data_IF_841841318509
#
_entry.id   IF_841841318509
#
_cell.length_a   1.000
_cell.length_b   1.000
_cell.length_c   1.000
_cell.angle_alpha   90.00
_cell.angle_beta   90.00
_cell.angle_gamma   90.00
#
_symmetry.space_group_name_H-M   'P 1'
#
loop_
_entity.id
_entity.type
_entity.pdbx_description
1 polymer ?
#
# COMPACT_ATOMS: atom_id res chain seq x y z
N UNK A 1 42.40 -25.70 -32.19
CA UNK A 1 41.30 -26.43 -31.73
C UNK A 1 39.82 -26.19 -31.24
N UNK A 2 38.92 -26.59 -31.65
CA UNK A 2 37.60 -26.62 -31.68
C UNK A 2 36.71 -25.88 -31.31
N UNK A 3 35.99 -24.65 -32.11
CA UNK A 3 35.31 -23.60 -31.51
C UNK A 3 34.09 -24.31 -31.52
N UNK A 4 33.03 -24.98 -30.55
CA UNK A 4 31.77 -24.89 -30.40
C UNK A 4 30.48 -23.65 -30.43
N UNK A 5 30.40 -23.84 -32.13
CA UNK A 5 29.25 -23.12 -32.58
C UNK A 5 27.94 -23.26 -31.60
N UNK A 6 27.53 -22.26 -30.71
CA UNK A 6 26.30 -22.07 -30.13
C UNK A 6 25.37 -21.78 -31.55
N UNK A 7 24.58 -22.71 -31.67
CA UNK A 7 22.98 -22.46 -32.96
C UNK A 7 21.97 -21.71 -31.94
N UNK A 8 22.22 -20.06 -32.48
CA UNK A 8 21.43 -19.20 -32.54
C UNK A 8 20.05 -19.32 -33.36
N UNK A 9 18.95 -20.12 -32.57
CA UNK A 9 17.82 -20.29 -33.12
C UNK A 9 16.90 -18.93 -33.57
N UNK A 10 17.48 -17.93 -34.80
CA UNK A 10 16.62 -16.73 -34.97
C UNK A 10 15.08 -17.34 -35.18
N UNK A 11 13.90 -17.41 -33.91
CA UNK A 11 13.15 -17.19 -34.24
C UNK A 11 12.23 -15.83 -35.33
N UNK A 12 12.16 -16.14 -36.50
CA UNK A 12 11.28 -15.14 -36.97
C UNK A 12 10.47 -15.18 -37.14
N UNK A 13 9.96 -14.03 -36.45
CA UNK A 13 8.33 -13.83 -35.80
C UNK A 13 7.97 -12.89 -37.12
N UNK A 14 6.94 -13.40 -37.72
CA UNK A 14 6.33 -12.72 -38.95
C UNK A 14 5.24 -11.83 -38.23
N UNK A 15 5.51 -10.90 -37.80
CA UNK A 15 4.42 -10.01 -38.08
C UNK A 15 3.43 -9.18 -38.77
N UNK A 16 2.03 -9.97 -39.02
CA UNK A 16 1.64 -9.29 -39.96
C UNK A 16 0.36 -8.48 -39.31
N UNK A 17 0.64 -6.71 -39.54
CA UNK A 17 -0.66 -5.97 -38.99
C UNK A 17 -1.70 -6.44 -39.73
N UNK A 18 -2.96 -6.68 -38.82
CA UNK A 18 -3.77 -6.97 -39.52
C UNK A 18 -4.71 -5.56 -39.40
N UNK A 19 -5.37 -4.82 -40.61
CA UNK A 19 -6.38 -4.03 -39.52
C UNK A 19 -7.63 -4.26 -40.00
N UNK A 20 -8.54 -4.29 -38.69
CA UNK A 20 -9.55 -4.48 -38.32
C UNK A 20 -10.32 -3.39 -39.43
N UNK A 21 -11.59 -3.44 -39.94
CA UNK A 21 -12.29 -2.38 -41.19
C UNK A 21 -13.67 -3.55 -41.07
N UNK A 22 -14.79 -2.75 -40.30
CA UNK A 22 -16.00 -3.00 -40.76
C UNK A 22 -16.75 -2.98 -39.20
N UNK A 23 -18.31 -2.33 -39.41
CA UNK A 23 -18.84 -1.99 -38.28
C UNK A 23 -19.51 -2.67 -37.42
N UNK A 24 -19.33 -4.15 -37.27
CA UNK A 24 -19.97 -5.03 -36.32
C UNK A 24 -19.01 -6.51 -36.44
N UNK A 25 -17.76 -6.35 -35.84
CA UNK A 25 -16.97 -7.46 -35.78
C UNK A 25 -16.34 -7.59 -34.41
N UNK A 26 -17.03 -9.13 -34.10
CA UNK A 26 -16.20 -9.62 -33.18
C UNK A 26 -14.59 -10.41 -33.01
N UNK A 27 -14.15 -9.93 -31.84
CA UNK A 27 -12.27 -9.85 -32.21
C UNK A 27 -12.25 -11.06 -32.40
N UNK A 28 -13.10 -12.59 -31.82
CA UNK A 28 -13.03 -13.73 -32.04
C UNK A 28 -12.37 -13.98 -33.89
N UNK A 29 -13.18 -13.40 -34.81
CA UNK A 29 -13.23 -13.31 -35.92
C UNK A 29 -11.87 -12.60 -36.58
N UNK A 30 -11.07 -11.94 -35.92
CA UNK A 30 -9.86 -11.22 -36.41
C UNK A 30 -8.99 -12.17 -35.50
N UNK A 31 -8.84 -13.14 -34.94
CA UNK A 31 -8.06 -14.20 -34.35
C UNK A 31 -8.08 -15.30 -34.33
N UNK A 32 -9.26 -15.96 -34.43
CA UNK A 32 -9.32 -17.25 -34.64
C UNK A 32 -8.95 -17.65 -36.09
N UNK A 33 -9.04 -16.81 -37.29
CA UNK A 33 -8.76 -16.99 -38.32
C UNK A 33 -7.10 -17.24 -39.10
N UNK A 34 -6.47 -17.07 -37.89
CA UNK A 34 -4.64 -17.64 -37.85
C UNK A 34 -4.14 -18.20 -37.27
N UNK A 35 -4.15 -19.16 -37.35
CA UNK A 35 -2.85 -20.30 -36.49
C UNK A 35 -2.39 -19.73 -35.41
N UNK A 36 -1.62 -18.75 -36.30
CA UNK A 36 -0.36 -18.18 -35.60
C UNK A 36 -0.36 -18.17 -34.43
N UNK A 37 0.81 -18.07 -33.84
CA UNK A 37 1.83 -18.28 -31.73
C UNK A 37 1.53 -16.35 -31.84
N UNK A 38 1.92 -15.72 -32.56
CA UNK A 38 1.56 -14.19 -32.38
C UNK A 38 0.85 -13.14 -33.50
N UNK A 39 0.81 -12.60 -32.98
CA UNK A 39 -0.16 -11.27 -33.17
C UNK A 39 -0.33 -10.22 -33.00
N UNK A 40 -0.51 -8.96 -33.84
CA UNK A 40 -0.09 -7.85 -34.01
C UNK A 40 -1.71 -7.12 -34.46
N UNK A 41 -2.32 -6.62 -33.81
CA UNK A 41 -3.84 -6.48 -34.26
C UNK A 41 -3.94 -4.80 -34.06
N UNK A 42 -3.98 -3.61 -35.28
CA UNK A 42 -3.98 -2.43 -35.16
C UNK A 42 -5.86 -1.90 -35.20
N UNK A 43 -6.36 -1.52 -34.22
CA UNK A 43 -7.77 -1.55 -34.13
C UNK A 43 -8.33 -0.49 -34.40
N UNK A 44 -9.51 -0.01 -35.33
CA UNK A 44 -9.75 1.32 -35.68
C UNK A 44 -11.33 2.11 -34.28
N UNK A 45 -11.22 3.35 -34.39
CA UNK A 45 -11.94 3.63 -33.63
C UNK A 45 -13.29 2.87 -33.62
N UNK A 46 -14.22 2.56 -32.61
CA UNK A 46 -15.65 2.38 -32.54
C UNK A 46 -15.14 1.18 -31.20
N UNK A 47 -16.67 0.74 -31.35
CA UNK A 47 -17.01 -0.43 -30.09
C UNK A 47 -17.12 -2.19 -30.97
N UNK A 48 -15.99 -2.45 -30.62
CA UNK A 48 -16.12 -3.70 -30.72
C UNK A 48 -16.25 -4.87 -29.19
N UNK A 49 -17.66 -6.02 -29.81
CA UNK A 49 -18.02 -7.23 -29.05
C UNK A 49 -17.22 -8.26 -28.96
N UNK A 50 -16.82 -8.92 -27.93
CA UNK A 50 -16.32 -9.89 -27.91
C UNK A 50 -16.86 -10.69 -26.80
N UNK A 51 -17.20 -12.29 -27.11
CA UNK A 51 -17.79 -13.12 -26.40
C UNK A 51 -16.61 -14.39 -25.46
N UNK A 52 -15.63 -13.40 -24.82
CA UNK A 52 -14.48 -13.87 -24.30
C UNK A 52 -13.24 -14.90 -25.61
N UNK A 53 -12.28 -14.37 -25.29
CA UNK A 53 -11.12 -14.87 -26.35
C UNK A 53 -9.60 -15.78 -25.33
N UNK A 54 -9.53 -17.16 -25.59
CA UNK A 54 -8.70 -17.80 -25.11
C UNK A 54 -7.74 -17.95 -25.98
N UNK A 55 -6.11 -17.74 -25.26
CA UNK A 55 -5.45 -17.75 -25.76
C UNK A 55 -4.10 -18.54 -25.38
N UNK A 56 -4.41 -19.68 -25.08
CA UNK A 56 -3.50 -20.63 -24.19
C UNK A 56 -2.30 -21.03 -25.53
N UNK A 57 -1.01 -20.44 -24.82
CA UNK A 57 0.23 -20.37 -25.49
C UNK A 57 0.44 -19.80 -26.72
N UNK A 58 -0.38 -18.69 -26.96
CA UNK A 58 -0.33 -17.48 -27.85
C UNK A 58 0.13 -15.98 -27.62
N UNK A 59 0.54 -15.42 -28.44
CA UNK A 59 1.03 -14.07 -27.63
C UNK A 59 -0.29 -12.79 -28.97
N UNK A 60 -0.97 -12.08 -28.14
CA UNK A 60 -1.61 -11.20 -28.41
C UNK A 60 -1.34 -9.60 -28.36
N UNK A 61 -1.30 -8.88 -29.35
CA UNK A 61 -0.74 -7.14 -29.33
C UNK A 61 -2.06 -6.61 -29.90
N UNK A 62 -2.95 -5.93 -29.19
CA UNK A 62 -4.08 -4.92 -29.23
C UNK A 62 -3.59 -3.40 -29.20
N UNK A 63 -3.53 -2.83 -30.45
CA UNK A 63 -3.65 -1.52 -30.25
C UNK A 63 -4.48 -0.27 -30.72
N UNK A 64 -5.41 0.14 -30.06
CA UNK A 64 -6.03 1.42 -30.46
C UNK A 64 -5.66 3.14 -30.18
N UNK A 65 -6.85 3.65 -30.09
CA UNK A 65 -6.80 4.98 -29.67
C UNK A 65 -7.91 4.94 -28.83
N UNK A 66 -7.90 6.21 -27.81
CA UNK A 66 -8.92 6.95 -26.52
C UNK A 66 -10.62 6.25 -27.34
N UNK A 67 -10.75 6.60 -28.45
CA UNK A 67 -12.18 5.79 -28.89
C UNK A 67 -12.20 4.27 -29.20
N UNK A 68 -11.62 3.65 -29.16
CA UNK A 68 -11.34 2.14 -29.31
C UNK A 68 -11.91 1.70 -27.84
N UNK A 69 -12.87 0.89 -28.14
CA UNK A 69 -13.59 0.05 -26.85
C UNK A 69 -13.78 -1.39 -27.17
N UNK A 70 -13.34 -1.78 -25.83
CA UNK A 70 -13.91 -3.44 -26.29
C UNK A 70 -15.06 -3.93 -25.22
N UNK A 71 -16.13 -4.30 -25.44
CA UNK A 71 -17.20 -4.93 -24.48
C UNK A 71 -16.82 -6.20 -24.81
N UNK A 72 -17.28 -6.89 -23.49
CA UNK A 72 -17.88 -8.11 -22.98
C UNK A 72 -19.28 -8.69 -23.31
N UNK A 73 -19.74 -9.83 -24.13
CA UNK A 73 -21.10 -10.28 -24.21
C UNK A 73 -21.39 -11.22 -23.74
N UNK A 74 -22.31 -12.09 -23.32
CA UNK A 74 -22.43 -13.00 -23.16
C UNK A 74 -22.51 -13.56 -21.61
N UNK A 75 -22.23 -15.05 -21.63
CA UNK A 75 -22.27 -15.63 -19.81
C UNK A 75 -21.30 -15.41 -19.92
N UNK A 76 -20.01 -15.35 -20.69
CA UNK A 76 -18.29 -16.10 -20.09
C UNK A 76 -17.71 -14.39 -18.63
N UNK A 77 -17.22 -14.83 -17.86
CA UNK A 77 -16.69 -14.09 -16.82
C UNK A 77 -15.52 -13.08 -17.42
N UNK A 78 -14.54 -13.53 -18.38
CA UNK A 78 -13.44 -13.05 -18.75
C UNK A 78 -13.69 -12.54 -20.24
N UNK A 79 -13.22 -11.50 -20.46
CA UNK A 79 -12.87 -11.27 -21.94
C UNK A 79 -11.44 -11.42 -22.67
N UNK A 80 -10.23 -12.29 -21.57
CA UNK A 80 -9.18 -12.37 -22.04
C UNK A 80 -8.53 -13.65 -21.04
N UNK A 81 -8.40 -14.88 -21.61
CA UNK A 81 -7.59 -16.03 -20.44
C UNK A 81 -6.84 -16.53 -21.40
N UNK A 82 -6.22 -17.63 -20.60
CA UNK A 82 -5.48 -18.59 -21.39
C UNK A 82 -3.93 -19.07 -20.98
N UNK A 83 -3.66 -20.08 -20.50
CA UNK A 83 -2.30 -20.70 -20.33
C UNK A 83 -0.97 -20.46 -21.00
N UNK A 84 0.10 -19.84 -20.44
CA UNK A 84 1.08 -19.27 -20.97
C UNK A 84 1.01 -18.78 -22.16
N UNK A 85 -0.14 -17.83 -22.18
CA UNK A 85 -0.88 -16.61 -22.45
C UNK A 85 0.13 -15.32 -22.44
N UNK A 86 0.77 -14.41 -23.46
CA UNK A 86 1.42 -13.00 -23.69
C UNK A 86 0.50 -12.11 -24.12
N UNK A 87 -0.25 -11.35 -23.38
CA UNK A 87 -1.31 -10.01 -23.97
C UNK A 87 -0.67 -8.83 -23.69
N UNK A 88 -1.17 -7.96 -25.01
CA UNK A 88 -0.47 -6.32 -24.62
C UNK A 88 -1.88 -5.62 -24.92
N UNK A 89 -2.76 -5.30 -24.21
CA UNK A 89 -3.38 -4.16 -24.56
C UNK A 89 -2.83 -2.80 -24.51
N UNK A 90 -3.31 -1.92 -25.65
CA UNK A 90 -2.59 -0.53 -25.47
C UNK A 90 -4.06 0.74 -26.13
N UNK A 91 -3.62 1.44 -25.05
CA UNK A 91 -4.97 2.47 -25.39
C UNK A 91 -6.07 1.67 -26.28
N UNK A 92 -6.93 1.38 -25.00
CA UNK A 92 -8.16 0.63 -25.10
C UNK A 92 -9.30 1.10 -24.18
N UNK A 93 -10.78 1.51 -24.36
CA UNK A 93 -11.06 1.38 -23.23
C UNK A 93 -12.09 0.21 -23.12
N UNK A 94 -12.25 0.06 -21.62
CA UNK A 94 -12.89 -0.81 -21.00
C UNK A 94 -14.06 -0.66 -20.49
N UNK A 95 -15.93 -0.43 -20.87
CA UNK A 95 -16.91 -0.42 -20.23
C UNK A 95 -16.91 -1.85 -19.61
N UNK A 96 -16.33 -1.38 -18.08
CA UNK A 96 -17.26 -2.47 -17.46
C UNK A 96 -18.74 -2.23 -16.47
N UNK A 97 -19.20 -3.44 -16.28
CA UNK A 97 -20.22 -3.45 -15.55
C UNK A 97 -20.04 -4.88 -14.34
N UNK A 98 -20.78 -4.72 -13.12
CA UNK A 98 -20.89 -5.46 -12.17
C UNK A 98 -20.96 -7.11 -12.48
N UNK A 99 -19.63 -7.80 -12.51
CA UNK A 99 -19.02 -9.79 -12.65
C UNK A 99 -18.60 -9.19 -14.25
N UNK A 100 -18.09 -8.08 -14.53
CA UNK A 100 -17.19 -8.01 -15.76
C UNK A 100 -15.70 -8.21 -15.53
N UNK A 101 -14.50 -9.10 -16.01
CA UNK A 101 -13.40 -9.37 -15.87
C UNK A 101 -12.69 -8.85 -17.26
N UNK A 102 -11.75 -8.17 -17.13
CA UNK A 102 -11.14 -7.84 -18.49
C UNK A 102 -10.11 -8.65 -18.95
N UNK A 103 -9.70 -9.37 -17.83
CA UNK A 103 -8.68 -10.82 -18.00
C UNK A 103 -8.45 -11.52 -16.84
N UNK A 104 -8.06 -12.52 -16.94
CA UNK A 104 -7.48 -13.96 -16.22
C UNK A 104 -6.12 -13.84 -16.43
N UNK A 105 -5.35 -14.03 -16.22
CA UNK A 105 -3.52 -13.88 -16.31
C UNK A 105 -3.71 -15.32 -15.49
N UNK A 106 -3.87 -16.60 -16.25
CA UNK A 106 -3.36 -18.02 -15.55
C UNK A 106 -2.00 -18.33 -15.80
N UNK A 107 -1.44 -19.68 -14.81
CA UNK A 107 -0.11 -19.50 -15.03
C UNK A 107 0.86 -19.41 -15.75
N UNK A 108 2.12 -18.95 -16.05
CA UNK A 108 3.41 -18.90 -16.88
C UNK A 108 2.46 -17.56 -18.08
N UNK A 109 1.13 -17.00 -17.44
CA UNK A 109 1.26 -16.24 -18.98
C UNK A 109 1.58 -14.31 -18.12
N UNK A 110 1.26 -13.84 -19.44
CA UNK A 110 1.59 -12.22 -18.79
C UNK A 110 0.93 -11.50 -19.31
N UNK A 111 -0.02 -10.57 -18.64
CA UNK A 111 -0.68 -9.06 -19.27
C UNK A 111 -0.24 -8.00 -18.97
N UNK A 112 -0.12 -6.95 -20.02
CA UNK A 112 0.45 -6.21 -19.69
C UNK A 112 -0.83 -4.81 -20.28
N UNK A 113 -0.97 -4.07 -19.42
CA UNK A 113 -2.47 -3.26 -19.32
C UNK A 113 -1.82 -1.80 -19.14
N UNK A 114 -1.81 -1.51 -20.71
CA UNK A 114 -0.74 0.20 -20.60
C UNK A 114 -1.81 1.42 -21.76
N UNK A 115 -1.80 2.45 -20.76
CA UNK A 115 -2.74 3.31 -21.54
C UNK A 115 -4.19 3.39 -21.92
N UNK A 116 -4.60 2.33 -20.95
CA UNK A 116 -6.11 2.07 -21.22
C UNK A 116 -6.81 2.68 -20.19
N UNK A 117 -8.21 3.01 -20.48
CA UNK A 117 -9.13 3.32 -19.57
C UNK A 117 -10.61 2.31 -19.35
N UNK A 118 -10.60 2.10 -18.15
CA UNK A 118 -11.74 1.76 -17.38
C UNK A 118 -12.88 2.67 -17.36
N UNK A 119 -13.73 1.93 -17.59
CA UNK A 119 -15.31 3.32 -17.60
C UNK A 119 -16.12 2.26 -17.21
N UNK A 120 -16.69 2.65 -15.85
CA UNK A 120 -17.43 2.40 -15.02
C UNK A 120 -18.84 3.12 -15.02
N UNK A 121 -19.81 2.66 -14.61
CA UNK A 121 -21.11 3.18 -14.44
C UNK A 121 -21.42 4.35 -13.38
N UNK A 122 -21.27 3.33 -12.24
CA UNK A 122 -21.34 3.59 -10.67
C UNK A 122 -20.53 2.81 -10.04
N UNK A 123 -20.16 1.75 -9.92
CA UNK A 123 -18.86 0.70 -9.47
C UNK A 123 -18.23 0.31 -10.40
N UNK A 124 -17.23 0.19 -10.62
CA UNK A 124 -16.19 -0.08 -10.79
C UNK A 124 -15.69 -1.48 -9.92
N UNK A 125 -16.10 -3.02 -10.27
CA UNK A 125 -15.77 -3.82 -10.11
C UNK A 125 -14.58 -4.47 -9.81
N UNK A 126 -13.94 -5.91 -9.84
CA UNK A 126 -12.74 -6.78 -10.09
C UNK A 126 -12.73 -7.05 -11.54
N UNK A 127 -11.66 -6.13 -11.77
CA UNK A 127 -11.38 -6.07 -13.67
C UNK A 127 -10.67 -7.03 -13.69
N UNK A 128 -9.71 -7.50 -13.01
CA UNK A 128 -8.60 -8.63 -13.02
C UNK A 128 -8.61 -9.65 -12.13
N UNK A 129 -8.10 -10.69 -12.73
CA UNK A 129 -7.97 -12.28 -11.74
C UNK A 129 -6.82 -12.77 -12.15
N UNK A 130 -5.60 -12.69 -11.30
CA UNK A 130 -4.11 -13.05 -11.39
C UNK A 130 -3.98 -14.75 -10.59
N UNK A 131 -4.11 -15.73 -12.05
CA UNK A 131 -3.95 -17.34 -11.31
C UNK A 131 -2.35 -17.95 -11.72
N UNK A 132 -1.45 -17.20 -11.04
CA UNK A 132 -0.13 -17.75 -11.29
C UNK A 132 0.42 -17.18 -12.85
N UNK A 133 -0.11 -16.18 -13.01
CA UNK A 133 0.93 -15.64 -13.93
C UNK A 133 1.07 -13.71 -13.52
N UNK A 134 1.39 -13.13 -14.04
CA UNK A 134 1.43 -11.41 -13.84
C UNK A 134 1.30 -10.43 -14.94
N UNK A 135 0.75 -9.81 -14.40
CA UNK A 135 0.00 -8.38 -14.68
C UNK A 135 0.50 -6.97 -14.64
N UNK A 136 0.98 -6.22 -15.33
CA UNK A 136 1.69 -5.19 -15.45
C UNK A 136 0.57 -4.24 -16.36
N UNK A 137 0.38 -3.30 -15.11
CA UNK A 137 -0.51 -2.47 -15.62
C UNK A 137 0.15 -0.72 -15.62
N UNK A 138 0.28 0.06 -16.44
CA UNK A 138 0.98 1.47 -16.55
C UNK A 138 -0.08 2.45 -17.12
N UNK A 139 -0.15 3.76 -16.13
CA UNK A 139 -1.06 4.84 -16.71
C UNK A 139 -2.06 4.03 -16.75
N UNK A 140 -3.19 3.48 -15.95
CA UNK A 140 -4.07 3.31 -15.67
C UNK A 140 -5.36 4.71 -15.80
N UNK A 141 -6.66 4.75 -16.22
CA UNK A 141 -7.65 5.90 -16.04
C UNK A 141 -8.52 5.19 -15.88
N UNK A 142 -8.88 5.12 -14.99
CA UNK A 142 -11.08 5.14 -13.97
C UNK A 142 -11.56 6.10 -14.77
N UNK A 143 -12.86 6.51 -15.67
CA UNK A 143 -13.81 7.07 -15.88
C UNK A 143 -15.28 6.91 -15.08
N UNK A 144 -16.11 7.64 -14.49
CA UNK A 144 -17.20 7.46 -14.45
C UNK A 144 -18.15 8.11 -14.83
N UNK A 145 -19.32 7.27 -15.61
CA UNK A 145 -20.44 7.82 -16.74
C UNK A 145 -21.16 8.49 -16.12
N UNK A 146 -21.39 8.55 -14.00
CA UNK A 146 -22.65 9.60 -14.02
C UNK A 146 -21.21 10.65 -13.03
N UNK A 147 -21.61 11.85 -13.55
CA UNK A 147 -20.58 12.78 -12.68
C UNK A 147 -20.85 13.14 -11.18
N UNK A 148 -22.27 13.15 -10.50
CA UNK A 148 -22.60 13.33 -9.39
C UNK A 148 -23.18 12.14 -8.18
N UNK A 149 -22.13 11.10 -8.28
CA UNK A 149 -22.94 9.83 -7.53
C UNK A 149 -20.68 9.37 -7.11
N UNK A 150 -21.01 8.93 -5.87
CA UNK A 150 -19.79 8.62 -5.37
C UNK A 150 -19.23 7.70 -6.20
N UNK A 151 -17.76 7.78 -6.59
CA UNK A 151 -17.35 6.48 -7.74
C UNK A 151 -16.50 5.88 -6.56
N UNK A 152 -17.34 4.60 -6.56
CA UNK A 152 -16.60 3.62 -5.63
C UNK A 152 -16.00 2.38 -7.16
N UNK A 153 -15.16 2.11 -6.26
CA UNK A 153 -13.78 1.04 -6.82
C UNK A 153 -13.32 -0.25 -5.65
N UNK A 154 -14.23 -1.56 -6.64
CA UNK A 154 -14.02 -2.57 -5.16
C UNK A 154 -13.02 -3.58 -5.86
N UNK A 155 -12.17 -3.99 -5.32
CA UNK A 155 -11.25 -5.43 -5.79
C UNK A 155 -10.53 -5.05 -6.66
N UNK A 156 -10.16 -4.29 -7.43
CA UNK A 156 -9.60 -4.16 -8.77
C UNK A 156 -8.93 -5.38 -9.76
N UNK A 157 -7.71 -6.06 -8.39
CA UNK A 157 -7.07 -6.90 -8.65
C UNK A 157 -7.54 -7.66 -7.83
N UNK A 158 -7.90 -9.05 -8.31
CA UNK A 158 -8.09 -10.50 -7.20
C UNK A 158 -7.00 -11.28 -7.88
N UNK A 159 -6.77 -12.14 -6.95
CA UNK A 159 -5.80 -13.43 -7.04
C UNK A 159 -6.24 -15.01 -6.52
N UNK A 160 -5.92 -15.61 -7.96
CA UNK A 160 -6.40 -16.95 -7.99
C UNK A 160 -5.84 -17.86 -6.61
N UNK A 161 -5.59 -19.52 -6.59
CA UNK A 161 -4.99 -20.27 -6.01
C UNK A 161 -4.06 -20.04 -6.02
N UNK A 162 -3.38 -19.85 -6.85
CA UNK A 162 -1.89 -19.88 -7.54
C UNK A 162 -0.83 -18.68 -7.37
N UNK A 163 -1.86 -17.68 -6.92
CA UNK A 163 -1.46 -16.35 -6.35
C UNK A 163 -0.70 -15.48 -7.72
N UNK A 164 0.14 -14.91 -7.50
CA UNK A 164 1.01 -14.42 -8.74
C UNK A 164 1.38 -12.88 -8.64
N UNK A 165 1.78 -12.29 -9.72
CA UNK A 165 2.53 -10.71 -9.61
C UNK A 165 1.93 -9.39 -10.22
N UNK A 166 1.72 -8.78 -9.37
CA UNK A 166 1.09 -7.08 -9.63
C UNK A 166 1.92 -6.52 -9.74
N UNK A 167 2.26 -5.61 -11.10
CA UNK A 167 2.97 -4.26 -10.77
C UNK A 167 1.89 -3.15 -11.20
N UNK A 168 2.13 -2.07 -10.91
CA UNK A 168 1.44 -1.08 -11.16
C UNK A 168 2.23 0.35 -11.66
N UNK A 169 2.28 0.71 -12.63
CA UNK A 169 3.29 1.85 -12.80
C UNK A 169 2.22 3.31 -13.68
N UNK A 170 3.26 4.57 -12.89
CA UNK A 170 2.57 5.64 -13.41
C UNK A 170 1.57 5.74 -13.20
N UNK A 171 0.54 5.29 -12.80
CA UNK A 171 -1.61 5.68 -12.63
C UNK A 171 -1.54 6.73 -11.45
N UNK A 172 -2.40 7.42 -11.94
CA UNK A 172 -2.70 8.40 -10.91
C UNK A 172 -4.66 8.41 -10.43
N UNK A 173 -4.86 7.57 -9.39
CA UNK A 173 -6.00 7.68 -8.96
C UNK A 173 -6.71 9.13 -8.28
N UNK A 174 -7.94 9.46 -8.49
CA UNK A 174 -8.41 10.14 -7.88
C UNK A 174 -9.66 10.37 -7.42
N UNK A 175 -9.89 10.66 -5.91
CA UNK A 175 -11.42 11.00 -5.46
C UNK A 175 -12.44 10.00 -6.09
N UNK A 176 -11.78 8.66 -5.15
CA UNK A 176 -12.61 7.07 -5.17
C UNK A 176 -12.60 6.52 -3.97
N UNK A 177 -13.90 5.87 -3.60
CA UNK A 177 -14.42 5.01 -2.35
C UNK A 177 -13.94 4.06 -2.79
N UNK A 178 -13.38 3.07 -2.22
CA UNK A 178 -12.74 1.97 -1.94
C UNK A 178 -13.73 0.60 -1.18
N UNK A 179 -15.06 -0.14 -1.76
CA UNK A 179 -15.55 -0.99 -1.31
C UNK A 179 -14.82 -2.61 -1.24
N UNK A 180 -15.93 -3.35 -0.55
CA UNK A 180 -15.87 -4.57 -0.42
C UNK A 180 -14.84 -4.66 0.50
N UNK A 181 -14.25 -4.11 1.37
CA UNK A 181 -13.87 -4.65 2.58
C UNK A 181 -12.40 -5.00 2.12
N UNK A 182 -11.87 -4.58 1.73
CA UNK A 182 -10.48 -5.42 0.72
C UNK A 182 -9.46 -3.86 -0.21
N UNK A 183 -8.22 -4.06 -0.26
CA UNK A 183 -7.48 -3.26 -0.51
C UNK A 183 -7.76 -3.07 -2.46
N UNK A 184 -7.54 -2.27 -2.81
CA UNK A 184 -7.49 -2.18 -4.26
C UNK A 184 -6.34 -2.64 -4.85
N UNK A 185 -5.01 -2.94 -4.26
CA UNK A 185 -4.70 -3.68 -4.91
C UNK A 185 -4.12 -4.90 -4.03
N UNK A 186 -4.44 -5.91 -4.20
CA UNK A 186 -3.74 -7.25 -3.79
C UNK A 186 -4.83 -7.82 -2.93
N UNK A 187 -4.75 -9.29 -2.47
CA UNK A 187 -5.49 -10.12 -1.66
C UNK A 187 -4.58 -11.14 -1.07
N UNK A 188 -5.02 -11.45 -0.02
CA UNK A 188 -3.99 -12.54 1.23
C UNK A 188 -3.14 -13.70 0.24
N UNK A 189 -3.38 -13.80 -1.46
CA UNK A 189 -3.17 -14.94 -2.03
C UNK A 189 -1.96 -14.34 -2.94
N UNK A 190 -1.61 -13.12 -2.76
CA UNK A 190 -0.98 -12.28 -3.98
C UNK A 190 0.87 -12.98 -3.81
N UNK A 191 1.70 -12.70 -4.67
CA UNK A 191 3.11 -13.70 -4.60
C UNK A 191 4.13 -12.51 -4.05
N UNK A 192 4.00 -11.53 -5.23
CA UNK A 192 4.46 -10.40 -5.30
C UNK A 192 3.31 -9.05 -5.65
N UNK A 193 3.95 -7.96 -4.64
CA UNK A 193 2.92 -6.51 -5.48
C UNK A 193 3.88 -5.30 -5.53
N UNK A 194 4.47 -4.62 -6.81
CA UNK A 194 5.13 -3.84 -6.69
C UNK A 194 4.22 -2.48 -7.10
N UNK A 195 4.14 -1.10 -6.56
CA UNK A 195 3.89 0.33 -7.09
C UNK A 195 4.86 1.17 -7.19
N UNK A 196 4.66 1.66 -8.54
CA UNK A 196 5.81 2.15 -8.81
C UNK A 196 5.83 3.43 -9.34
N UNK A 197 6.02 4.83 -9.02
CA UNK A 197 5.99 6.26 -9.61
C UNK A 197 4.25 6.46 -9.61
N UNK A 198 3.26 5.74 -8.50
CA UNK A 198 2.00 6.15 -8.71
C UNK A 198 1.30 7.10 -8.01
N UNK A 199 0.27 8.00 -8.16
CA UNK A 199 -0.42 8.92 -7.28
C UNK A 199 -1.61 8.79 -6.75
N UNK A 200 -2.26 8.70 -5.78
CA UNK A 200 -3.29 8.72 -5.16
C UNK A 200 -3.85 9.75 -4.26
N UNK A 201 -4.77 10.20 -4.90
CA UNK A 201 -5.38 11.60 -3.81
C UNK A 201 -6.97 11.40 -3.65
N UNK A 202 -7.30 11.63 -2.37
CA UNK A 202 -9.03 11.64 -1.76
C UNK A 202 -9.74 10.08 -2.16
N UNK A 203 -8.70 9.00 -1.92
CA UNK A 203 -9.18 7.92 -1.86
C UNK A 203 -9.65 7.31 -0.60
N UNK A 204 -11.13 7.19 0.00
CA UNK A 204 -11.49 7.00 0.92
C UNK A 204 -11.65 5.78 1.10
N UNK A 205 -12.48 5.02 2.44
CA UNK A 205 -12.39 3.56 2.74
C UNK A 205 -14.27 3.69 3.05
N UNK A 206 -15.12 2.70 2.21
CA UNK A 206 -16.36 2.48 2.62
C UNK A 206 -16.56 2.47 3.60
N UNK A 207 -16.55 2.75 4.84
CA UNK A 207 -17.15 2.85 6.54
C UNK A 207 -18.26 2.04 6.64
N UNK A 208 -19.17 2.09 5.80
CA UNK A 208 -20.46 0.79 5.97
C UNK A 208 -20.88 -0.17 5.59
N UNK A 209 -20.06 -0.69 5.36
CA UNK A 209 -19.34 -1.83 4.47
C UNK A 209 -18.75 -2.53 5.72
N UNK A 210 -19.80 -3.59 6.40
CA UNK A 210 -19.14 -4.43 6.98
C UNK A 210 -17.60 -4.61 7.23
N UNK A 211 -16.96 -3.77 8.37
CA UNK A 211 -15.49 -3.55 8.40
C UNK A 211 -14.57 -4.33 7.80
N UNK A 212 -13.32 -4.30 7.43
CA UNK A 212 -12.27 -4.79 6.88
C UNK A 212 -12.33 -5.66 8.37
N UNK A 213 -12.71 -6.95 8.32
CA UNK A 213 -12.47 -8.13 9.25
C UNK A 213 -11.37 -8.06 9.05
N UNK A 214 -10.93 -8.85 10.26
CA UNK A 214 -9.14 -9.48 9.85
C UNK A 214 -9.13 -10.63 9.74
N UNK A 215 -9.82 -10.91 8.40
CA UNK A 215 -10.07 -11.52 6.98
C UNK A 215 -9.19 -10.49 6.27
N UNK A 216 -8.72 -8.96 6.36
CA UNK A 216 -7.94 -8.62 5.63
C UNK A 216 -6.54 -8.77 5.80
N UNK A 217 -6.46 -9.66 6.64
CA UNK A 217 -5.01 -9.89 7.12
C UNK A 217 -4.44 -10.73 5.97
N UNK A 218 -3.22 -10.03 5.12
CA UNK A 218 -2.56 -10.49 3.54
C UNK A 218 -1.39 -11.35 4.17
N UNK A 219 -1.13 -12.21 2.92
CA UNK A 219 -0.27 -13.62 3.46
C UNK A 219 1.24 -13.07 3.29
N UNK A 220 1.89 -13.92 2.98
CA UNK A 220 3.28 -13.96 2.83
C UNK A 220 4.10 -12.76 1.52
N UNK A 221 3.19 -12.04 1.39
CA UNK A 221 3.49 -11.71 -0.14
C UNK A 221 4.79 -10.54 -0.02
N UNK A 222 5.55 -10.20 -0.55
CA UNK A 222 6.76 -8.92 -1.03
C UNK A 222 5.60 -7.88 -1.81
N UNK A 223 5.66 -6.81 -0.61
CA UNK A 223 5.13 -5.75 -1.46
C UNK A 223 6.37 -4.42 -1.42
N UNK A 224 6.43 -4.05 -2.82
CA UNK A 224 7.53 -2.80 -2.61
C UNK A 224 6.70 -1.56 -3.26
N UNK A 225 6.61 -0.67 -2.58
CA UNK A 225 5.94 1.13 -3.03
C UNK A 225 7.29 1.27 -3.39
N UNK A 226 7.62 2.16 -4.52
CA UNK A 226 8.82 3.19 -4.74
C UNK A 226 8.29 4.23 -5.56
N UNK A 227 8.30 5.72 -4.93
CA UNK A 227 8.20 7.07 -5.67
C UNK A 227 7.01 7.59 -6.07
N UNK A 228 6.05 6.95 -4.89
CA UNK A 228 4.78 7.05 -5.15
C UNK A 228 3.93 8.68 -3.99
N UNK A 229 3.30 8.78 -4.22
CA UNK A 229 2.39 10.31 -3.80
C UNK A 229 0.94 9.50 -3.46
N UNK A 230 0.68 10.06 -1.91
CA UNK A 230 -0.33 9.69 -1.22
C UNK A 230 -0.95 11.12 -0.79
N UNK A 231 -2.05 11.47 -1.04
CA UNK A 231 -2.70 12.67 -0.27
C UNK A 231 -3.97 12.79 0.08
N UNK A 232 -4.41 13.03 1.00
CA UNK A 232 -5.99 12.92 2.05
C UNK A 232 -6.43 11.38 1.38
N UNK A 233 -5.45 10.32 1.67
CA UNK A 233 -5.94 9.09 1.80
C UNK A 233 -6.05 7.99 3.04
N UNK A 234 -7.04 7.35 3.20
CA UNK A 234 -7.38 6.64 4.34
C UNK A 234 -6.56 5.30 4.04
N UNK A 235 -5.77 4.50 5.09
CA UNK A 235 -5.49 3.44 5.49
C UNK A 235 -4.46 2.77 4.16
N UNK A 236 -3.90 3.77 3.80
CA UNK A 236 -2.74 3.31 2.25
C UNK A 236 -2.08 2.39 2.58
N UNK A 237 -1.78 1.94 3.71
CA UNK A 237 -0.79 0.95 3.67
C UNK A 237 -1.49 0.27 4.58
N UNK A 238 -2.80 -0.05 4.60
CA UNK A 238 -3.29 -1.06 5.99
C UNK A 238 -4.72 -1.30 5.60
N UNK A 239 -4.70 -1.76 4.16
CA UNK A 239 -6.13 -2.32 3.25
C UNK A 239 -7.12 -1.08 2.65
N UNK A 240 -6.38 0.50 2.70
CA UNK A 240 -7.14 1.08 1.51
C UNK A 240 -6.33 0.84 -0.05
N UNK A 241 -5.38 0.89 -0.45
CA UNK A 241 -4.44 0.93 -1.68
C UNK A 241 -3.83 -0.14 -1.76
N UNK A 242 -3.09 -0.88 -1.08
CA UNK A 242 -2.65 -2.37 -0.42
C UNK A 242 -2.98 -2.80 0.73
N UNK A 243 -2.67 -3.61 1.11
CA UNK A 243 -2.01 -4.36 2.64
C UNK A 243 -0.91 -4.31 2.92
N UNK A 244 -0.29 -3.74 3.81
CA UNK A 244 0.99 -3.76 4.07
C UNK A 244 1.13 -5.02 5.38
N UNK A 245 0.74 -5.90 4.77
CA UNK A 245 1.55 -7.19 5.17
C UNK A 245 0.91 -8.00 6.73
N UNK A 246 1.15 -9.22 6.58
CA UNK A 246 1.10 -10.54 7.74
C UNK A 246 2.54 -10.93 7.89
N UNK A 247 2.86 -11.72 8.79
CA UNK A 247 4.05 -12.50 9.58
C UNK A 247 5.33 -13.08 8.43
N UNK A 248 4.77 -12.87 7.51
CA UNK A 248 6.37 -13.73 6.35
C UNK A 248 6.28 -12.80 5.45
N UNK A 249 6.34 -11.43 4.84
CA UNK A 249 6.55 -10.94 4.29
C UNK A 249 7.66 -9.75 4.36
N UNK A 250 7.89 -9.43 3.08
CA UNK A 250 8.43 -7.97 3.14
C UNK A 250 8.34 -6.86 2.74
N UNK A 251 8.13 -5.98 3.24
CA UNK A 251 7.20 -4.28 2.93
C UNK A 251 8.49 -3.74 2.63
N UNK A 252 8.32 -2.72 1.58
CA UNK A 252 9.42 -1.50 1.41
C UNK A 252 8.99 -0.67 1.14
N UNK A 253 9.17 0.46 1.20
CA UNK A 253 8.77 2.11 0.62
C UNK A 253 10.00 2.79 0.81
N UNK A 254 10.19 3.03 -0.29
CA UNK A 254 11.22 4.01 -0.95
C UNK A 254 10.69 4.83 -1.45
N UNK A 255 11.53 6.15 -1.33
CA UNK A 255 11.19 7.58 -2.18
C UNK A 255 9.84 8.39 -2.01
N UNK A 256 8.83 7.67 -1.21
CA UNK A 256 7.38 8.20 -1.43
C UNK A 256 7.10 9.07 -0.33
N UNK A 257 6.02 9.59 -0.60
CA UNK A 257 4.88 10.86 0.25
C UNK A 257 3.96 10.68 0.45
N UNK A 258 3.39 10.25 1.68
CA UNK A 258 2.33 10.42 2.07
C UNK A 258 1.67 12.16 2.74
N UNK A 259 0.59 12.33 2.39
CA UNK A 259 -0.01 14.00 2.92
C UNK A 259 -0.99 13.48 3.25
N UNK A 260 -1.70 14.31 4.52
CA UNK A 260 -2.73 13.99 5.05
C UNK A 260 -3.22 12.60 5.18
N UNK A 261 -2.76 11.71 5.16
CA UNK A 261 -3.19 10.46 5.14
C UNK A 261 -4.05 9.74 6.61
N UNK A 262 -4.82 9.22 6.68
CA UNK A 262 -5.65 8.61 8.37
C UNK A 262 -5.61 7.33 8.22
N UNK A 263 -4.98 6.70 9.18
CA UNK A 263 -4.78 5.67 9.99
C UNK A 263 -6.38 5.23 10.93
N UNK A 264 -7.14 4.74 10.09
CA UNK A 264 -8.16 4.64 11.07
C UNK A 264 -8.29 2.75 11.47
N UNK A 265 -8.80 2.56 12.34
CA UNK A 265 -9.88 1.55 13.14
C UNK A 265 -10.90 1.35 12.73
N UNK A 266 -11.60 0.75 11.87
CA UNK A 266 -13.02 1.29 12.22
C UNK A 266 -14.24 -0.06 12.92
N UNK A 267 -14.21 0.27 14.20
CA UNK A 267 -14.99 -0.40 15.02
C UNK A 267 -16.35 -0.42 14.89
N UNK A 268 -17.10 -1.48 13.85
CA UNK A 268 -18.14 -1.33 14.08
C UNK A 268 -18.75 -1.89 15.74
N UNK A 269 -19.52 -1.40 16.58
CA UNK A 269 -20.55 -2.02 17.56
C UNK A 269 -20.32 -2.92 17.83
N UNK A 270 -18.92 -3.82 18.56
CA UNK A 270 -19.37 -4.53 19.21
C UNK A 270 -18.39 -4.42 20.33
N UNK A 271 -18.74 -4.27 21.40
CA UNK A 271 -18.96 -4.09 23.06
C UNK A 271 -17.78 -4.90 23.32
N UNK A 272 -16.79 -4.63 23.65
CA UNK A 272 -15.39 -5.60 23.76
C UNK A 272 -14.88 -6.32 22.46
N UNK A 273 -13.80 -5.78 22.33
CA UNK A 273 -12.23 -6.27 23.17
C UNK A 273 -10.77 -5.11 22.45
N UNK A 274 -9.97 -5.34 23.31
CA UNK A 274 -8.82 -4.77 23.34
C UNK A 274 -7.67 -5.49 22.67
N UNK A 275 -8.36 -6.53 21.39
CA UNK A 275 -7.34 -7.32 21.30
C UNK A 275 -7.18 -6.80 19.72
N UNK A 276 -6.82 -5.29 19.45
CA UNK A 276 -7.41 -5.05 17.93
C UNK A 276 -6.56 -4.01 17.66
N UNK A 277 -4.96 -5.08 17.22
CA UNK A 277 -4.10 -3.84 16.82
C UNK A 277 -4.33 -3.78 15.27
N UNK A 278 -4.68 -2.79 14.43
CA UNK A 278 -4.43 -2.02 12.90
C UNK A 278 -3.23 -1.70 13.19
N UNK A 279 -2.03 -2.20 12.64
CA UNK A 279 -0.83 -2.27 12.79
C UNK A 279 -0.22 -2.86 11.52
N UNK A 280 0.65 -2.63 10.34
CA UNK A 280 1.72 -3.38 10.03
C UNK A 280 1.86 -4.64 10.76
N UNK A 281 1.34 -5.62 10.76
CA UNK A 281 1.43 -7.09 11.78
C UNK A 281 2.32 -7.85 10.93
N UNK A 282 4.11 -7.48 11.10
CA UNK A 282 4.73 -8.08 9.77
C UNK A 282 5.68 -8.99 10.04
N UNK A 283 6.16 -9.72 8.79
CA UNK A 283 7.81 -10.12 9.04
C UNK A 283 8.10 -8.52 8.97
N UNK A 284 9.34 -8.94 7.74
CA UNK A 284 10.13 -7.52 7.41
C UNK A 284 9.74 -6.18 6.77
N UNK A 285 10.19 -5.02 7.45
CA UNK A 285 9.95 -3.67 6.96
C UNK A 285 10.77 -2.94 6.75
N UNK A 286 10.94 -2.32 5.53
CA UNK A 286 11.89 -0.80 5.19
C UNK A 286 11.77 0.17 4.66
N UNK A 287 11.88 1.50 5.02
CA UNK A 287 11.34 2.26 5.27
C UNK A 287 12.12 3.11 4.67
N UNK A 288 12.55 3.85 3.28
CA UNK A 288 13.84 5.04 2.58
C UNK A 288 13.48 6.41 2.25
N UNK A 289 14.37 7.14 2.58
CA UNK A 289 13.86 8.34 1.82
C UNK A 289 12.07 8.75 1.41
N UNK A 290 11.60 8.09 2.48
CA UNK A 290 9.61 8.55 3.09
C UNK A 290 9.47 9.47 3.95
N UNK A 291 8.94 10.72 3.02
CA UNK A 291 8.35 11.57 3.90
C UNK A 291 6.47 11.42 4.30
N UNK A 292 6.28 11.71 5.66
CA UNK A 292 5.01 11.77 5.97
C UNK A 292 4.68 13.45 6.97
N UNK A 293 3.99 13.54 6.07
CA UNK A 293 3.35 14.84 6.37
C UNK A 293 1.58 15.01 6.95
N UNK A 294 1.33 15.43 7.77
CA UNK A 294 0.11 15.76 8.03
C UNK A 294 -0.90 14.80 8.48
N UNK A 295 0.09 13.48 8.55
CA UNK A 295 -0.95 12.00 8.90
C UNK A 295 -1.52 12.15 10.81
N UNK A 296 -2.26 11.39 10.54
CA UNK A 296 -3.40 10.88 12.19
C UNK A 296 -3.72 9.30 12.01
N UNK A 297 -3.63 9.41 12.86
CA UNK A 297 -4.55 8.03 13.49
C UNK A 297 -5.08 8.18 14.80
N UNK A 298 -6.16 7.14 15.11
CA UNK A 298 -6.58 6.86 16.66
C UNK A 298 -6.77 6.64 17.36
N UNK A 299 -5.20 5.36 17.17
CA UNK A 299 -4.66 5.15 18.02
C UNK A 299 -3.21 4.62 18.91
N UNK A 300 -2.33 5.01 17.57
CA UNK A 300 -1.40 4.44 17.89
C UNK A 300 -0.58 5.33 16.36
N UNK A 301 0.88 5.28 15.84
CA UNK A 301 1.76 5.57 15.12
C UNK A 301 0.51 6.70 13.99
N UNK A 302 0.79 8.04 14.21
CA UNK A 302 0.01 8.57 13.30
C UNK A 302 0.93 8.86 11.90
N UNK A 303 1.60 8.33 11.75
CA UNK A 303 2.19 8.16 10.18
C UNK A 303 2.37 6.50 10.15
N UNK A 304 3.00 5.88 11.26
CA UNK A 304 3.61 4.61 10.77
C UNK A 304 3.18 3.63 12.41
N UNK A 305 2.59 2.71 12.23
CA UNK A 305 2.48 1.95 13.56
C UNK A 305 2.95 0.27 12.99
N UNK A 306 4.00 0.28 13.84
CA UNK A 306 4.42 -1.24 13.39
C UNK A 306 4.45 -2.28 14.39
N UNK A 307 3.84 -3.68 14.27
CA UNK A 307 3.64 -4.24 15.45
C UNK A 307 4.27 -5.60 14.71
N UNK A 308 5.10 -6.26 15.28
CA UNK A 308 5.87 -7.64 14.57
C UNK A 308 7.41 -8.18 15.54
N UNK A 309 7.85 -9.19 15.03
CA UNK A 309 8.77 -9.76 15.45
C UNK A 309 9.74 -9.52 14.14
N UNK A 310 9.22 -9.20 13.34
CA UNK A 310 10.11 -8.98 12.23
C UNK A 310 11.73 -8.28 12.19
N UNK A 311 12.20 -7.52 11.10
CA UNK A 311 13.28 -6.65 11.22
C UNK A 311 12.78 -5.42 10.83
N UNK A 312 12.64 -4.33 11.95
CA UNK A 312 12.08 -2.88 11.04
C UNK A 312 13.54 -1.78 10.74
N UNK A 313 13.55 -1.38 9.09
CA UNK A 313 14.45 -0.23 9.23
C UNK A 313 13.77 0.99 8.57
N UNK A 314 14.21 1.84 9.49
CA UNK A 314 13.64 3.54 8.68
C UNK A 314 14.74 3.87 8.68
N UNK A 315 15.39 4.92 7.19
CA UNK A 315 16.49 5.52 7.33
C UNK A 315 15.66 6.65 6.32
N UNK A 316 16.38 7.88 6.75
CA UNK A 316 16.65 9.21 5.38
C UNK A 316 15.19 9.55 5.57
N UNK A 317 14.08 9.36 6.80
CA UNK A 317 12.78 9.42 6.28
C UNK A 317 12.44 10.44 7.29
N UNK A 318 11.30 11.64 6.80
CA UNK A 318 10.61 12.55 7.73
C UNK A 318 9.36 12.56 7.80
N UNK A 319 9.51 13.34 8.71
CA UNK A 319 8.03 12.78 9.69
C UNK A 319 7.73 14.33 10.02
N UNK A 320 6.25 15.11 10.30
CA UNK A 320 5.99 16.07 10.30
C UNK A 320 4.66 16.48 11.05
N UNK A 321 4.25 17.27 11.79
CA UNK A 321 2.70 17.30 11.85
C UNK A 321 1.87 15.95 12.02
N UNK A 322 2.42 15.13 12.39
CA UNK A 322 1.99 13.82 12.64
C UNK A 322 0.95 13.52 14.42
N UNK A 323 0.09 13.17 14.02
CA UNK A 323 -0.43 13.10 15.09
C UNK A 323 -1.21 11.51 15.96
N UNK A 324 -1.07 10.95 16.88
CA UNK A 324 -2.04 10.04 17.14
C UNK A 324 -2.60 10.55 18.22
N UNK A 325 -4.03 10.28 18.23
CA UNK A 325 -5.22 10.68 19.06
C UNK A 325 -4.95 9.26 20.06
N UNK A 326 -4.48 8.07 20.12
CA UNK A 326 -4.91 7.11 21.05
C UNK A 326 -3.86 6.86 22.19
N UNK A 327 -2.53 8.12 22.11
CA UNK A 327 -1.93 7.88 23.06
C UNK A 327 -0.40 7.31 22.87
N UNK A 328 -0.15 7.02 21.84
CA UNK A 328 1.12 6.04 21.59
C UNK A 328 1.99 6.25 20.08
N UNK A 329 2.87 6.94 20.02
CA UNK A 329 4.34 7.45 19.39
C UNK A 329 3.13 8.43 18.22
N UNK A 330 3.23 9.83 18.08
CA UNK A 330 2.68 10.65 17.28
C UNK A 330 2.41 10.56 15.42
N UNK A 331 4.21 10.14 15.46
CA UNK A 331 4.58 9.47 14.35
C UNK A 331 4.55 8.30 13.84
N UNK A 332 5.27 7.44 15.56
CA UNK A 332 5.39 6.12 14.92
C UNK A 332 5.61 5.42 16.07
N UNK A 333 4.60 4.27 15.81
CA UNK A 333 4.93 3.26 17.07
C UNK A 333 5.44 2.15 16.41
N UNK A 334 6.03 1.44 17.53
CA UNK A 334 6.91 -0.01 17.37
C UNK A 334 6.66 -0.44 18.47
N UNK A 335 6.05 -2.11 18.48
CA UNK A 335 6.18 -3.09 19.30
C UNK A 335 6.75 -4.03 18.46
N UNK A 336 7.50 -4.77 19.16
CA UNK A 336 7.84 -5.96 18.82
C UNK A 336 9.29 -6.83 19.56
N UNK A 337 9.50 -8.50 19.09
CA UNK A 337 10.79 -8.42 19.82
C UNK A 337 12.19 -8.27 18.35
N UNK A 338 11.91 -8.04 17.12
CA UNK A 338 12.87 -7.83 16.48
C UNK A 338 14.02 -7.14 16.44
N UNK A 339 14.56 -6.62 15.25
CA UNK A 339 15.49 -5.95 15.42
C UNK A 339 15.28 -4.36 14.74
N UNK A 340 15.23 -3.22 15.49
CA UNK A 340 14.53 -2.12 14.83
C UNK A 340 15.91 -1.25 14.58
N UNK A 341 15.79 -1.00 13.76
CA UNK A 341 17.00 0.13 13.08
C UNK A 341 16.16 1.42 12.79
N UNK A 342 16.19 2.71 13.31
CA UNK A 342 15.45 4.06 12.87
C UNK A 342 17.06 4.79 12.70
N UNK A 343 17.45 5.33 11.95
CA UNK A 343 18.72 6.27 11.40
C UNK A 343 18.23 7.82 10.27
N UNK A 344 18.75 8.49 10.51
CA UNK A 344 19.08 9.86 9.62
C UNK A 344 17.93 10.27 9.61
N UNK A 345 16.76 10.16 10.54
CA UNK A 345 15.17 10.68 10.72
C UNK A 345 14.91 12.00 11.07
N UNK A 346 13.70 12.65 10.40
CA UNK A 346 13.79 13.97 10.69
C UNK A 346 12.17 13.95 11.47
N UNK A 347 12.40 14.54 13.14
CA UNK A 347 10.58 14.25 13.52
C UNK A 347 10.60 16.12 13.60
N UNK A 348 9.27 16.54 13.13
CA UNK A 348 8.97 17.98 13.24
C UNK A 348 7.53 18.24 13.70
N UNK A 349 7.47 18.34 15.14
CA UNK A 349 5.71 18.97 15.65
C UNK A 349 4.98 17.14 14.98
N UNK A 350 5.39 16.38 15.60
CA UNK A 350 4.65 14.96 15.74
C UNK A 350 4.15 14.81 17.48
N UNK A 351 3.21 14.75 17.74
CA UNK A 351 2.15 14.83 19.02
C UNK A 351 1.21 13.41 18.77
N UNK A 352 1.40 13.41 20.60
CA UNK A 352 0.50 12.43 21.05
C UNK A 352 -0.18 12.73 21.61
N UNK A 353 -2.04 12.88 21.82
CA UNK A 353 -2.58 12.82 22.73
C UNK A 353 -3.61 11.78 23.27
N UNK A 354 -4.11 11.90 24.82
CA UNK A 354 -4.83 10.60 24.81
C UNK A 354 -5.93 10.96 26.31
N UNK A 355 -6.80 10.84 26.62
CA UNK A 355 -7.65 11.14 27.96
C UNK A 355 -6.80 10.33 29.30
N UNK A 356 -5.89 9.04 28.83
CA UNK A 356 -5.53 8.35 30.23
C UNK A 356 -4.12 8.26 30.25
N UNK A 357 -3.39 7.92 29.02
CA UNK A 357 -1.87 7.56 28.70
C UNK A 357 -1.80 8.83 27.52
N UNK A 358 -0.60 8.91 27.50
CA UNK A 358 0.09 9.55 26.42
C UNK A 358 1.47 9.51 26.28
N UNK A 359 1.99 8.91 25.93
CA UNK A 359 3.56 8.27 25.51
C UNK A 359 4.65 8.53 24.12
N UNK A 360 5.40 8.97 24.06
CA UNK A 360 6.35 9.21 23.36
C UNK A 360 5.75 10.07 21.88
N UNK A 361 5.71 11.41 22.30
CA UNK A 361 5.34 12.79 21.24
C UNK A 361 5.43 12.08 19.74
N UNK A 362 7.05 12.09 19.62
CA UNK A 362 7.26 11.44 18.31
C UNK A 362 6.76 10.11 18.45
N UNK A 363 7.80 9.07 19.12
CA UNK A 363 8.10 7.92 18.67
C UNK A 363 8.24 7.14 19.97
N UNK A 364 7.00 5.86 20.06
CA UNK A 364 6.99 5.07 20.82
C UNK A 364 7.38 3.65 19.83
N UNK A 365 8.35 2.99 21.08
CA UNK A 365 9.13 1.90 20.90
C UNK A 365 9.02 0.74 22.07
N UNK A 366 8.84 -0.19 21.64
CA UNK A 366 8.65 -1.57 22.95
C UNK A 366 9.06 -2.71 22.73
N UNK A 367 9.92 -3.35 23.08
CA UNK A 367 10.69 -4.66 23.02
C UNK A 367 11.67 -4.58 22.33
N UNK A 368 12.29 -5.33 21.89
CA UNK A 368 13.32 -5.87 20.68
C UNK A 368 14.49 -5.04 21.10
N UNK A 369 15.68 -5.02 20.11
CA UNK A 369 16.67 -4.88 19.74
C UNK A 369 17.18 -3.87 19.09
N UNK A 370 17.20 -2.68 19.43
CA UNK A 370 17.08 -1.34 18.74
C UNK A 370 18.36 -0.48 18.45
N UNK A 371 18.22 0.10 17.48
CA UNK A 371 19.63 0.99 16.96
C UNK A 371 18.73 2.44 16.26
N UNK A 372 18.99 3.08 17.57
CA UNK A 372 17.83 5.07 16.92
C UNK A 372 19.28 5.51 17.08
N UNK A 373 19.44 6.05 15.95
CA UNK A 373 20.79 7.13 15.45
C UNK A 373 20.49 8.10 14.66
N UNK A 374 21.27 9.12 14.58
CA UNK A 374 21.27 10.23 14.05
C UNK A 374 19.67 10.94 13.93
N UNK A 375 19.29 10.88 14.85
CA UNK A 375 17.86 11.73 14.84
C UNK A 375 17.71 13.27 15.04
N UNK A 376 16.83 14.04 14.33
CA UNK A 376 16.44 15.18 14.94
C UNK A 376 15.04 15.44 15.03
N UNK A 377 14.94 15.29 16.50
CA UNK A 377 13.43 15.66 17.16
C UNK A 377 13.08 17.16 17.47
N UNK A 378 11.63 18.05 16.93
CA UNK A 378 11.42 19.05 17.11
C UNK A 378 10.15 19.09 17.46
N UNK A 379 10.04 19.71 19.01
CA UNK A 379 8.43 20.19 19.06
C UNK A 379 7.68 19.34 19.17
N UNK A 380 8.09 18.57 19.73
CA UNK A 380 6.90 17.21 19.87
C UNK A 380 6.51 17.28 21.04
N UNK A 381 5.38 16.40 21.26
CA UNK A 381 4.41 16.68 22.18
C UNK A 381 3.55 15.65 22.85
N UNK A 382 3.88 14.81 24.07
CA UNK A 382 2.81 13.86 24.76
C UNK A 382 2.11 14.76 25.80
N UNK A 383 0.45 14.56 25.20
CA UNK A 383 -0.44 15.39 26.13
C UNK A 383 -1.73 14.80 26.42
N UNK A 384 -1.72 14.49 27.99
CA UNK A 384 -2.71 14.21 28.34
C UNK A 384 -4.05 15.44 28.43
N UNK A 385 -4.99 15.21 27.29
CA UNK A 385 -6.23 16.09 27.51
C UNK A 385 -7.36 15.29 28.59
N UNK A 386 -7.45 16.48 29.14
CA UNK A 386 -8.68 16.25 30.09
C UNK A 386 -10.27 15.83 29.59
N UNK A 387 -10.35 14.52 29.83
CA UNK A 387 -11.77 13.58 29.44
C UNK A 387 -12.67 13.93 30.62
N UNK A 388 -13.70 14.47 30.22
CA UNK A 388 -14.81 14.26 30.76
C UNK A 388 -15.79 13.37 31.58
N UNK A 389 -14.30 11.94 31.32
CA UNK A 389 -14.79 10.70 31.86
C UNK A 389 -13.85 10.42 32.71
N UNK A 390 -12.41 10.50 33.33
CA UNK A 390 -11.14 9.95 33.71
C UNK A 390 -11.67 10.36 34.85
N UNK A 391 -11.49 9.70 35.84
CA UNK A 391 -11.48 9.55 37.32
C UNK A 391 -9.63 10.14 37.52
N UNK A 392 -9.41 11.64 37.82
CA UNK A 392 -8.06 12.45 37.28
C UNK A 392 -6.78 11.91 38.41
N UNK A 393 -6.67 11.09 39.03
CA UNK A 393 -5.33 10.61 39.67
C UNK A 393 -4.35 10.16 39.00
N UNK A 394 -4.33 9.12 38.00
CA UNK A 394 -3.32 8.26 37.27
C UNK A 394 -3.20 8.56 36.39
N UNK A 395 -3.79 9.76 35.31
CA UNK A 395 -3.21 10.12 34.04
C UNK A 395 -1.76 10.20 33.73
N UNK A 396 -1.55 10.17 32.84
CA UNK A 396 0.14 10.55 32.66
C UNK A 396 0.66 10.33 31.21
N UNK A 397 1.51 11.55 31.28
CA UNK A 397 1.98 11.79 29.93
C UNK A 397 3.50 11.32 30.05
N UNK A 398 3.92 11.24 29.04
CA UNK A 398 5.48 10.51 29.01
C UNK A 398 6.07 10.48 28.39
N UNK A 399 7.50 11.09 27.98
CA UNK A 399 8.51 10.79 26.71
C UNK A 399 7.63 12.04 25.73
N UNK A 400 8.13 13.30 25.89
CA UNK A 400 7.79 14.25 24.91
C UNK A 400 8.30 14.50 23.30
N UNK A 401 9.30 13.42 23.33
CA UNK A 401 9.90 12.99 22.00
C UNK A 401 9.40 11.34 22.03
N UNK A 402 10.55 11.16 22.71
CA UNK A 402 10.91 9.09 22.47
C UNK A 402 10.07 8.97 23.92
N UNK A 403 9.39 7.65 23.60
CA UNK A 403 8.96 6.54 25.30
C UNK A 403 9.91 5.29 24.95
N UNK A 404 10.42 4.97 25.43
CA UNK A 404 11.45 3.47 25.47
C UNK A 404 10.87 2.94 26.21
N UNK A 405 10.26 0.93 26.06
CA UNK A 405 10.15 0.08 26.92
C UNK A 405 10.60 -1.18 26.72
N UNK A 406 10.85 -2.10 27.57
CA UNK A 406 11.63 -3.33 27.65
C UNK A 406 12.64 -3.90 26.47
N UNK A 407 13.28 -2.44 25.73
CA UNK A 407 14.94 -2.91 25.15
C UNK A 407 15.40 -3.85 25.55
N UNK A 408 16.00 -4.81 24.58
CA UNK A 408 16.61 -5.69 25.14
C UNK A 408 18.52 -5.27 24.84
N UNK A 409 19.74 -6.43 25.48
CA UNK A 409 20.91 -5.95 25.41
C UNK A 409 20.75 -5.34 24.23
N UNK A 410 22.34 -4.78 24.19
CA UNK A 410 22.49 -4.07 22.98
C UNK A 410 22.17 -2.81 22.41
N UNK A 411 20.82 -2.85 22.83
CA UNK A 411 20.16 -1.70 22.30
C UNK A 411 21.03 -0.35 22.31
N UNK A 412 20.87 0.85 21.70
CA UNK A 412 21.10 2.42 22.13
C UNK A 412 20.64 3.39 21.42
N UNK A 413 20.99 4.27 21.92
CA UNK A 413 20.92 5.83 20.94
C UNK A 413 21.83 6.58 20.72
N UNK A 414 22.41 6.83 19.62
CA UNK A 414 23.47 7.35 19.42
C UNK A 414 22.89 8.81 18.16
N UNK A 415 24.19 9.95 18.54
CA UNK A 415 23.78 11.22 17.70
C UNK A 415 22.42 11.92 17.34
N UNK A 416 21.81 11.87 18.72
CA UNK A 416 20.30 12.21 18.24
C UNK A 416 19.89 13.63 18.86
N UNK A 417 19.09 14.71 18.34
CA UNK A 417 18.82 16.26 18.80
C UNK A 417 17.57 15.79 19.26
N UNK A 418 17.28 16.41 20.75
CA UNK A 418 16.01 16.68 20.72
C UNK A 418 16.02 17.79 21.69
N UNK A 419 14.48 19.02 20.71
CA UNK A 419 14.30 20.13 20.91
C UNK A 419 13.08 20.33 21.58
N UNK A 420 12.42 21.44 22.91
CA UNK A 420 11.40 22.11 22.64
C UNK A 420 10.46 21.29 22.89
N UNK A 421 10.54 19.95 23.06
CA UNK A 421 9.80 18.45 23.39
C UNK A 421 9.21 18.58 25.02
N UNK A 422 7.67 18.37 24.86
CA UNK A 422 6.70 18.53 26.18
C UNK A 422 6.51 17.31 26.80
N UNK A 423 6.38 17.26 28.07
CA UNK A 423 5.33 15.83 28.53
C UNK A 423 5.55 16.28 29.66
N UNK A 424 4.65 15.34 30.90
CA UNK A 424 4.47 15.16 32.05
C UNK A 424 5.63 14.84 32.85
N UNK A 425 6.08 14.11 32.20
CA UNK A 425 7.46 13.16 32.29
C UNK A 425 8.24 12.46 31.75
N UNK A 426 9.31 13.30 31.37
CA UNK A 426 10.80 13.10 30.51
C UNK A 426 10.25 13.91 29.42
N UNK A 427 10.66 15.19 29.35
CA UNK A 427 10.27 16.19 28.55
C UNK A 427 10.58 15.54 27.07
N UNK A 428 12.08 15.37 27.00
CA UNK A 428 12.56 14.76 25.97
C UNK A 428 12.47 13.54 25.69
N UNK A 429 12.55 12.35 26.48
CA UNK A 429 12.71 10.53 26.54
C UNK A 429 12.46 10.56 27.85
N UNK A 430 11.36 9.40 27.78
CA UNK A 430 10.95 8.36 29.03
C UNK A 430 11.50 7.16 28.83
N UNK A 431 11.77 6.62 29.83
CA UNK A 431 12.72 5.12 29.52
C UNK A 431 12.12 4.40 30.29
N UNK A 432 11.34 3.36 30.22
CA UNK A 432 10.68 1.72 30.94
C UNK A 432 11.65 0.57 30.66
N UNK A 433 13.34 0.54 31.19
CA UNK A 433 14.02 -0.17 30.53
C UNK A 433 14.83 -0.36 31.23
N UNK A 434 15.24 -1.98 31.71
CA UNK A 434 16.70 -2.07 32.60
C UNK A 434 17.71 -0.98 32.49
N UNK A 435 18.49 -0.48 32.74
CA UNK A 435 19.87 0.36 32.82
C UNK A 435 20.50 -0.09 32.10
N UNK A 436 21.08 -1.28 32.33
CA UNK A 436 22.11 -2.40 31.89
C UNK A 436 21.52 -2.38 30.41
N UNK A 437 20.58 -2.88 29.75
CA UNK A 437 20.48 -2.85 28.31
C UNK A 437 20.36 -1.83 27.28
N UNK A 438 20.66 -0.51 27.56
CA UNK A 438 20.60 0.36 26.79
C UNK A 438 21.71 1.26 27.19
N UNK A 439 22.08 2.13 25.91
CA UNK A 439 23.07 3.08 26.29
C UNK A 439 22.76 3.91 25.46
N UNK A 440 23.38 6.10 25.66
CA UNK A 440 22.97 6.94 24.79
C UNK A 440 24.30 7.79 24.82
N UNK A 441 24.59 8.14 23.54
CA UNK A 441 26.00 8.55 22.88
C UNK A 441 25.67 9.71 22.04
N UNK A 442 26.50 10.84 22.82
CA UNK A 442 26.61 11.97 21.84
C UNK A 442 25.45 12.63 21.66
N UNK A 443 24.80 13.10 22.23
CA UNK A 443 23.30 13.64 22.48
C UNK A 443 23.31 14.71 22.99
N UNK A 444 21.86 15.45 21.69
CA UNK A 444 21.87 17.09 22.50
C UNK A 444 20.24 17.52 22.76
N UNK A 445 20.04 16.82 24.06
CA UNK A 445 18.99 17.61 24.49
C UNK A 445 19.10 19.34 25.21
N UNK A 446 17.90 20.10 24.82
CA UNK A 446 18.20 21.24 24.58
C UNK A 446 16.18 22.11 24.43
N UNK A 447 15.88 22.57 25.69
CA UNK A 447 14.67 23.61 25.91
C UNK A 447 13.49 22.18 25.88
N UNK A 448 13.88 21.54 26.30
CA UNK A 448 12.49 20.28 26.30
C UNK A 448 12.27 20.24 28.37
N UNK A 449 10.62 20.37 27.50
CA UNK A 449 9.86 20.74 28.85
C UNK A 449 8.93 19.52 29.78
N UNK A 450 9.15 19.11 31.32
CA UNK A 450 8.85 18.18 31.99
C UNK A 450 7.63 18.42 32.93
N UNK A 451 6.87 18.27 33.36
CA UNK A 451 6.21 18.71 35.13
C UNK A 451 7.04 18.08 35.93
N UNK A 452 7.37 16.90 35.66
CA UNK A 452 8.78 16.28 36.48
C UNK A 452 8.99 14.87 35.92
N UNK A 453 10.36 14.60 36.66
CA UNK A 453 12.01 13.66 36.23
C UNK A 453 11.87 14.38 34.63
N UNK A 454 12.57 15.25 35.01
CA UNK A 454 12.80 16.18 33.19
C UNK A 454 14.13 15.43 32.26
#
# INVERSE_FOLDING_TARGET
MTFTAALIAISIIFVDCIFAATNDMTIEQGIISNQRISQQIQMKDGLFISHGVDLIRKELILYGSSLTEIALVGEQHFLFSGNSANISLLKIRFPVNDGYIIARIDKDSQLVFKDNTIAGVLVVGNCFEIDGGKLLITNLKLEFKVSNVERRVSNFVQFGKLGGYLEVRKTYLEGITIGGGKPLFGDERATGISINNCQFKHVQIDKSEVANKADTIIGSTNVNITSCTFIDVDNALIGGIVNGLNQNGKLSVIGSTFKNCTNTQYAINTTRQYSDRDSIITGDAEFDDTNWKDCSSYNYGGALSFTGDGNLVIKNCKFSQCLSVGGKGGALYVVGQGSHIIKDCKFVKCNTSYSQYAEGGSIYIEGGTNSVKELKIISSTAEVVDSLYADNSDSTSRGGAIFVRNWQYGSYMKDITVKRSEAGIGGAIFIDSDSKRFEIKNSKFSNNLANSGG
#
